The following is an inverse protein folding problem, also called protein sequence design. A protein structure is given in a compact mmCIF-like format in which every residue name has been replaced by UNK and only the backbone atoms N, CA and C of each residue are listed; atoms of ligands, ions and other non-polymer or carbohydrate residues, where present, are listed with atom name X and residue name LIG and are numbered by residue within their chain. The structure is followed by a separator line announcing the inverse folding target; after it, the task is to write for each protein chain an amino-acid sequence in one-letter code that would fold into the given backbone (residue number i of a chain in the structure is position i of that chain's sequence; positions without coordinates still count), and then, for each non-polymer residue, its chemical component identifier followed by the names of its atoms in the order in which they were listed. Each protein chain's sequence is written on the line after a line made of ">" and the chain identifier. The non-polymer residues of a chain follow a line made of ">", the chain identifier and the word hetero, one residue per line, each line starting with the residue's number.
data_IF_094416056105
#
_entry.id   IF_094416056105
#
_cell.length_a   1.000
_cell.length_b   1.000
_cell.length_c   1.000
_cell.angle_alpha   90.00
_cell.angle_beta   90.00
_cell.angle_gamma   90.00
#
_symmetry.space_group_name_H-M   'P 1'
#
loop_
_entity.id
_entity.type
_entity.pdbx_description
1 polymer ?
#
# COMPACT_ATOMS: atom_id res chain seq x y z
N UNK A 1 44.49 23.15 -47.65
CA UNK A 1 46.41 23.48 -48.14
C UNK A 1 45.93 25.35 -47.61
N UNK A 2 46.99 25.17 -47.39
CA UNK A 2 47.77 26.63 -47.45
C UNK A 2 46.83 28.17 -46.82
N UNK A 3 46.84 28.26 -45.89
CA UNK A 3 47.11 29.60 -45.06
C UNK A 3 47.60 30.69 -45.93
N UNK A 4 47.23 32.16 -45.59
CA UNK A 4 47.63 33.65 -45.29
C UNK A 4 47.39 34.71 -46.37
N UNK A 5 47.16 35.40 -45.26
CA UNK A 5 47.66 37.22 -45.52
C UNK A 5 47.35 37.91 -46.81
N UNK A 6 47.07 39.41 -46.67
CA UNK A 6 46.98 40.31 -45.77
C UNK A 6 46.50 41.43 -45.98
N UNK A 7 46.73 42.50 -45.62
CA UNK A 7 46.80 44.17 -45.44
C UNK A 7 45.67 44.88 -45.56
N UNK A 8 45.27 45.88 -44.48
CA UNK A 8 45.68 47.21 -44.61
C UNK A 8 44.15 48.22 -45.66
N UNK A 9 43.98 49.66 -45.04
CA UNK A 9 44.21 50.43 -43.97
C UNK A 9 42.86 51.24 -43.82
N UNK A 10 42.88 51.88 -42.45
CA UNK A 10 42.51 53.86 -42.49
C UNK A 10 41.42 54.37 -43.23
N UNK A 11 40.98 55.29 -42.41
CA UNK A 11 40.34 55.98 -41.20
C UNK A 11 39.52 57.08 -41.65
N UNK A 12 39.29 57.30 -40.29
CA UNK A 12 38.82 59.22 -40.32
C UNK A 12 36.90 59.11 -39.76
N UNK A 13 36.86 60.13 -39.18
CA UNK A 13 36.97 61.08 -37.61
C UNK A 13 36.20 61.92 -37.55
N UNK A 14 35.31 62.02 -36.37
CA UNK A 14 34.67 63.29 -35.75
C UNK A 14 33.42 63.54 -35.43
N UNK A 15 33.13 63.24 -34.07
CA UNK A 15 31.81 64.63 -33.60
C UNK A 15 32.51 65.94 -33.29
N UNK A 16 31.76 66.89 -33.35
CA UNK A 16 30.39 66.98 -32.41
C UNK A 16 29.39 68.14 -32.41
N UNK A 17 28.80 68.16 -31.25
CA UNK A 17 28.47 69.47 -30.95
C UNK A 17 26.92 69.27 -29.65
N UNK A 18 26.79 70.13 -28.77
CA UNK A 18 26.53 70.14 -27.49
C UNK A 18 25.53 71.71 -27.36
N UNK A 19 24.65 71.53 -26.82
CA UNK A 19 23.41 72.85 -25.73
C UNK A 19 22.97 72.17 -24.93
N UNK A 20 22.70 72.79 -23.99
CA UNK A 20 21.87 72.64 -22.78
C UNK A 20 20.82 73.68 -23.31
N UNK A 21 19.60 73.45 -21.95
CA UNK A 21 19.30 74.89 -21.21
C UNK A 21 17.56 74.19 -20.08
N UNK A 22 18.25 74.80 -19.09
CA UNK A 22 17.39 74.33 -17.96
C UNK A 22 16.02 75.36 -17.37
N UNK A 23 14.95 74.72 -16.79
CA UNK A 23 14.40 75.10 -15.63
C UNK A 23 14.35 74.31 -14.70
N UNK A 24 14.50 74.76 -13.57
CA UNK A 24 14.08 75.20 -12.49
C UNK A 24 12.12 74.07 -12.01
N UNK A 25 11.41 73.95 -10.11
CA UNK A 25 12.12 73.74 -9.27
C UNK A 25 10.98 73.05 -8.81
N UNK A 26 11.12 71.99 -7.75
CA UNK A 26 10.13 71.66 -6.65
C UNK A 26 10.59 70.66 -5.95
N UNK A 27 11.11 71.39 -5.16
CA UNK A 27 11.86 70.16 -3.62
C UNK A 27 10.72 70.35 -2.69
N UNK A 28 10.36 68.86 -2.12
CA UNK A 28 10.27 68.89 -0.97
C UNK A 28 10.49 67.39 -0.48
N UNK A 29 11.36 67.81 0.32
CA UNK A 29 12.42 66.51 1.29
C UNK A 29 10.56 66.15 2.13
N UNK A 30 10.90 64.36 2.52
CA UNK A 30 11.96 63.56 3.11
C UNK A 30 11.50 62.39 3.54
N UNK A 31 11.88 61.06 3.23
CA UNK A 31 11.69 59.66 3.94
C UNK A 31 12.28 58.97 2.73
N UNK A 32 13.29 58.23 3.94
CA UNK A 32 14.44 57.69 2.82
C UNK A 32 13.98 56.11 3.18
N UNK A 33 14.81 55.05 2.40
CA UNK A 33 14.59 53.22 2.52
C UNK A 33 13.90 53.32 1.39
N UNK A 34 14.87 52.37 0.56
CA UNK A 34 15.96 51.44 0.46
C UNK A 34 16.00 50.33 -0.95
N UNK A 35 17.38 50.68 -1.76
CA UNK A 35 16.89 49.43 -2.64
C UNK A 35 17.30 48.29 -1.95
N UNK A 36 16.56 47.09 -2.15
CA UNK A 36 16.78 45.78 -2.06
C UNK A 36 16.92 44.98 -3.28
N UNK A 37 17.85 44.67 -3.42
CA UNK A 37 18.13 44.03 -4.38
C UNK A 37 17.44 42.15 -3.91
N UNK A 38 16.87 41.81 -4.76
CA UNK A 38 16.64 40.17 -4.62
C UNK A 38 17.76 39.38 -4.13
N UNK A 39 18.31 39.28 -2.82
CA UNK A 39 18.75 38.54 -2.53
C UNK A 39 18.11 36.81 -3.03
N UNK A 40 18.35 36.42 -3.72
CA UNK A 40 18.64 35.09 -4.09
C UNK A 40 19.42 34.24 -2.84
N UNK A 41 18.63 33.52 -1.78
CA UNK A 41 18.54 33.27 -0.80
C UNK A 41 19.07 31.37 -0.96
N UNK A 42 20.38 31.11 -0.98
CA UNK A 42 20.79 29.96 -1.06
C UNK A 42 19.87 29.09 -0.52
N UNK A 43 19.94 28.68 -1.12
CA UNK A 43 19.10 26.19 -0.74
C UNK A 43 20.07 25.86 0.03
N UNK A 44 20.77 26.22 1.28
CA UNK A 44 21.23 25.30 2.22
C UNK A 44 20.72 24.46 2.47
N UNK A 45 19.73 23.32 2.32
CA UNK A 45 18.97 22.31 3.53
C UNK A 45 19.80 21.32 3.61
N UNK A 46 20.35 21.91 4.93
CA UNK A 46 21.34 20.73 5.54
C UNK A 46 20.67 19.67 6.06
N UNK A 47 21.63 18.93 5.45
CA UNK A 47 21.03 17.04 5.26
C UNK A 47 20.61 16.71 6.66
N UNK A 48 20.92 17.06 7.72
CA UNK A 48 20.97 17.19 9.35
C UNK A 48 19.36 17.48 9.71
N UNK A 49 18.94 18.53 8.84
CA UNK A 49 17.33 18.76 9.04
C UNK A 49 16.25 18.46 8.11
N UNK A 50 16.99 17.75 6.64
CA UNK A 50 15.88 16.79 6.21
C UNK A 50 15.76 15.28 6.63
N UNK A 51 16.91 14.91 7.02
CA UNK A 51 17.28 13.44 7.98
C UNK A 51 16.17 13.84 9.52
N UNK A 52 16.55 14.51 9.91
CA UNK A 52 15.45 14.66 11.23
C UNK A 52 13.88 15.28 10.67
N UNK A 53 13.58 15.91 9.73
CA UNK A 53 12.06 15.77 9.28
C UNK A 53 11.99 14.69 8.61
N UNK A 54 12.90 13.69 7.87
CA UNK A 54 12.11 12.64 7.27
C UNK A 54 12.01 11.65 8.74
N UNK A 55 12.60 11.96 9.26
CA UNK A 55 12.58 10.60 10.96
C UNK A 55 11.32 11.25 11.41
N UNK A 56 10.52 12.38 11.00
CA UNK A 56 9.61 12.75 12.47
C UNK A 56 8.92 12.57 10.93
N UNK A 57 8.49 12.71 9.99
CA UNK A 57 7.98 12.22 8.93
C UNK A 57 7.31 10.18 8.94
N UNK A 58 8.17 9.78 9.70
CA UNK A 58 8.40 8.26 9.76
C UNK A 58 8.16 7.62 11.36
N UNK A 59 7.89 8.55 11.91
CA UNK A 59 7.85 8.35 13.57
C UNK A 59 6.55 7.56 13.70
N UNK A 60 6.77 6.40 14.83
CA UNK A 60 5.68 5.47 14.99
C UNK A 60 4.39 6.34 15.99
N UNK A 61 3.31 6.59 15.54
CA UNK A 61 2.51 7.57 16.30
C UNK A 61 2.39 7.16 17.97
N UNK A 62 1.98 7.88 18.64
CA UNK A 62 1.99 7.88 20.47
C UNK A 62 0.46 6.92 20.32
N UNK A 63 0.20 6.71 21.79
CA UNK A 63 -0.78 6.25 21.97
C UNK A 63 -1.87 7.49 22.12
N UNK A 64 -1.05 8.32 22.85
CA UNK A 64 -2.21 9.53 22.39
C UNK A 64 -2.52 10.29 21.22
N UNK A 65 -1.34 10.17 20.40
CA UNK A 65 -2.11 10.91 19.33
C UNK A 65 -2.84 9.57 18.46
N UNK A 66 -2.70 8.59 18.74
CA UNK A 66 -3.54 7.44 18.49
C UNK A 66 -5.09 7.80 19.07
N UNK A 67 -5.00 8.40 19.97
CA UNK A 67 -6.34 8.47 20.81
C UNK A 67 -7.01 9.92 20.21
N UNK A 68 -6.46 10.85 20.04
CA UNK A 68 -6.75 12.08 19.35
C UNK A 68 -7.44 11.68 17.91
N UNK A 69 -6.61 10.96 17.16
CA UNK A 69 -6.94 10.83 15.80
C UNK A 69 -8.44 9.80 15.75
N UNK A 70 -8.52 8.84 16.70
CA UNK A 70 -9.84 8.25 17.03
C UNK A 70 -10.72 9.07 17.18
N UNK A 71 -10.60 10.07 17.85
CA UNK A 71 -11.79 11.07 17.91
C UNK A 71 -12.21 12.56 17.52
N UNK A 72 -11.05 12.57 16.43
CA UNK A 72 -11.27 13.65 15.27
C UNK A 72 -12.82 12.92 14.31
N UNK A 73 -13.48 13.95 13.91
CA UNK A 73 -14.70 13.65 13.11
C UNK A 73 -13.84 13.34 12.11
N UNK A 74 -15.47 12.96 10.78
CA UNK A 74 -15.10 12.73 9.20
C UNK A 74 -15.21 14.06 8.85
N UNK A 75 -13.94 14.51 7.43
CA UNK A 75 -13.98 15.14 6.62
C UNK A 75 -14.70 14.46 5.87
N UNK A 76 -15.83 14.65 5.06
CA UNK A 76 -16.22 13.92 4.12
C UNK A 76 -15.57 15.17 2.62
N UNK A 77 -15.35 14.93 1.59
CA UNK A 77 -15.26 15.88 0.41
C UNK A 77 -16.47 15.76 -0.26
N UNK A 78 -17.02 16.82 -1.04
CA UNK A 78 -17.99 16.91 -1.27
C UNK A 78 -17.72 16.17 -3.16
N UNK A 79 -16.41 15.78 -2.86
CA UNK A 79 -16.68 14.67 -4.25
C UNK A 79 -15.96 12.92 -4.04
N UNK A 80 -16.43 12.87 -2.60
CA UNK A 80 -16.60 11.15 -2.34
C UNK A 80 -18.29 10.98 -2.92
N UNK A 81 -18.03 10.84 -4.24
CA UNK A 81 -19.45 9.94 -4.89
C UNK A 81 -20.11 8.94 -4.25
N UNK A 82 -19.34 7.96 -3.44
CA UNK A 82 -19.89 7.23 -2.78
C UNK A 82 -19.06 6.70 -1.22
N UNK A 83 -19.61 6.88 -0.30
CA UNK A 83 -19.29 6.94 1.18
C UNK A 83 -18.62 5.42 1.76
N UNK A 84 -17.30 5.60 1.95
CA UNK A 84 -16.52 4.96 2.78
C UNK A 84 -15.13 4.70 2.57
N UNK A 85 -14.26 5.80 2.55
CA UNK A 85 -13.00 5.84 2.66
C UNK A 85 -12.54 5.33 3.75
N UNK A 86 -13.02 4.06 4.56
CA UNK A 86 -12.45 3.20 5.68
C UNK A 86 -10.60 4.10 6.21
N UNK A 87 -10.37 4.59 6.82
CA UNK A 87 -9.00 5.03 7.19
C UNK A 87 -8.05 4.42 8.00
N UNK A 88 -6.94 3.60 7.04
CA UNK A 88 -6.08 2.79 7.97
C UNK A 88 -4.83 4.47 8.58
N UNK A 89 -4.54 3.91 9.79
CA UNK A 89 -3.58 4.93 10.56
C UNK A 89 -2.56 4.38 11.13
N UNK A 90 -1.27 4.53 11.03
CA UNK A 90 -0.17 4.22 11.63
C UNK A 90 0.05 2.70 11.14
N UNK A 91 1.35 1.41 11.73
CA UNK A 91 1.39 0.57 11.37
C UNK A 91 1.06 -0.59 11.55
N UNK A 92 0.87 -1.88 10.88
CA UNK A 92 -0.16 -2.73 11.59
C UNK A 92 -0.22 -3.61 12.68
N UNK A 93 0.77 -3.05 13.58
CA UNK A 93 1.06 -3.69 14.80
C UNK A 93 0.94 -2.46 15.72
N UNK A 94 0.66 -1.23 15.55
CA UNK A 94 0.88 0.02 16.13
C UNK A 94 -0.45 1.12 15.46
N UNK A 95 -1.08 0.63 15.14
CA UNK A 95 -2.31 1.62 14.77
C UNK A 95 -3.82 1.30 15.01
N UNK A 96 -4.53 2.11 13.99
CA UNK A 96 -6.31 2.71 14.08
C UNK A 96 -6.70 1.90 12.95
N UNK A 97 -8.05 1.58 12.77
CA UNK A 97 -9.07 1.95 12.02
C UNK A 97 -10.45 2.47 11.71
N UNK A 98 -10.26 3.69 11.24
CA UNK A 98 -11.16 4.60 11.25
C UNK A 98 -12.54 4.08 10.14
N UNK A 99 -14.12 4.41 10.57
CA UNK A 99 -14.64 4.23 9.16
C UNK A 99 -15.14 2.87 9.14
N UNK A 100 -14.21 1.66 9.89
CA UNK A 100 -13.78 0.59 9.23
C UNK A 100 -15.58 -0.11 8.57
N UNK A 101 -14.77 -1.00 7.16
CA UNK A 101 -15.33 -1.22 6.37
C UNK A 101 -15.71 -2.75 7.39
N UNK A 102 -17.07 -2.95 7.39
CA UNK A 102 -17.56 -4.50 7.85
C UNK A 102 -17.34 -5.29 6.80
N UNK A 103 -16.66 -6.85 6.93
CA UNK A 103 -16.78 -7.95 6.22
C UNK A 103 -18.38 -9.13 6.84
N UNK A 104 -19.22 -9.64 5.94
CA UNK A 104 -20.35 -10.14 6.33
C UNK A 104 -20.19 -11.73 5.41
N UNK A 105 -21.29 -12.46 6.21
CA UNK A 105 -21.46 -13.23 5.39
C UNK A 105 -22.33 -13.63 3.79
N UNK A 106 -21.58 -14.70 3.02
CA UNK A 106 -22.39 -14.65 1.75
C UNK A 106 -22.17 -16.03 1.03
N UNK A 107 -22.90 -16.30 0.16
CA UNK A 107 -23.16 -17.48 -0.79
C UNK A 107 -21.40 -17.75 -0.85
N UNK A 108 -20.39 -17.46 -1.09
CA UNK A 108 -18.76 -17.46 -1.78
C UNK A 108 -17.71 -17.13 -0.44
N UNK A 109 -18.38 -16.91 0.62
CA UNK A 109 -17.78 -16.47 2.09
C UNK A 109 -18.44 -16.49 2.85
N UNK A 110 -17.89 -17.35 4.41
CA UNK A 110 -18.44 -16.92 6.02
C UNK A 110 -17.34 -16.75 6.87
N UNK A 111 -17.46 -15.58 7.50
CA UNK A 111 -16.88 -15.15 8.39
C UNK A 111 -16.81 -15.87 9.66
N UNK A 112 -16.07 -16.77 9.85
CA UNK A 112 -15.41 -17.64 11.34
C UNK A 112 -16.13 -17.04 12.19
N UNK A 113 -17.03 -18.14 12.38
CA UNK A 113 -17.79 -17.90 13.91
C UNK A 113 -16.76 -17.28 15.44
N UNK A 114 -15.89 -17.38 15.49
CA UNK A 114 -14.40 -16.37 16.99
C UNK A 114 -14.02 -15.68 16.20
N UNK A 115 -14.87 -15.04 15.20
CA UNK A 115 -14.21 -13.62 14.49
C UNK A 115 -15.13 -12.37 14.33
N UNK A 116 -16.15 -12.99 14.61
CA UNK A 116 -17.64 -11.78 14.67
C UNK A 116 -17.46 -10.26 15.00
N UNK A 117 -16.32 -10.21 15.92
CA UNK A 117 -16.03 -8.84 16.63
C UNK A 117 -14.90 -8.25 16.17
N UNK A 118 -14.25 -9.47 15.53
CA UNK A 118 -12.91 -8.65 14.47
C UNK A 118 -12.93 -8.57 13.05
N UNK A 119 -14.33 -8.47 12.74
CA UNK A 119 -14.71 -8.27 11.17
C UNK A 119 -14.95 -7.33 10.58
N UNK A 120 -13.82 -6.27 11.32
CA UNK A 120 -13.85 -4.64 10.25
C UNK A 120 -12.33 -4.83 9.73
N UNK A 121 -12.38 -3.93 8.52
CA UNK A 121 -11.19 -3.56 7.70
C UNK A 121 -10.95 -2.61 7.06
N UNK A 122 -9.90 -2.25 6.31
CA UNK A 122 -10.43 -0.89 5.02
C UNK A 122 -10.96 -2.05 3.96
N UNK A 123 -11.54 -0.26 3.29
CA UNK A 123 -12.24 -0.54 2.04
C UNK A 123 -11.75 -1.50 0.77
N UNK A 124 -10.26 -1.60 0.84
CA UNK A 124 -9.63 -2.41 -0.06
C UNK A 124 -9.69 -3.47 0.55
N UNK A 125 -9.53 -3.92 1.58
CA UNK A 125 -9.11 -5.19 2.29
C UNK A 125 -10.19 -5.77 1.91
N UNK A 126 -11.70 -5.43 2.27
CA UNK A 126 -12.36 -5.75 2.27
C UNK A 126 -13.00 -6.84 0.78
N UNK A 127 -13.08 -5.38 -0.05
CA UNK A 127 -13.12 -5.62 -1.59
C UNK A 127 -12.42 -6.56 -2.01
N UNK A 128 -11.22 -5.98 -1.54
CA UNK A 128 -10.05 -7.52 -2.30
C UNK A 128 -10.49 -9.04 -1.90
N UNK A 129 -11.27 -9.19 -0.38
CA UNK A 129 -11.22 -10.26 0.23
C UNK A 129 -12.54 -10.90 -0.30
N UNK A 130 -13.37 -10.09 -1.07
CA UNK A 130 -14.73 -10.75 -1.26
C UNK A 130 -14.23 -10.83 -2.82
N UNK A 131 -14.26 -10.19 -3.44
CA UNK A 131 -13.74 -10.29 -4.78
C UNK A 131 -12.52 -11.84 -5.27
N UNK A 132 -11.65 -12.25 -4.53
CA UNK A 132 -10.97 -13.28 -4.04
C UNK A 132 -11.55 -14.31 -4.25
N UNK A 133 -12.99 -13.99 -2.80
CA UNK A 133 -14.01 -15.54 -3.04
C UNK A 133 -14.45 -15.52 -4.11
N UNK A 134 -15.50 -14.65 -4.49
CA UNK A 134 -16.02 -14.38 -5.82
C UNK A 134 -15.19 -15.37 -7.09
N UNK A 135 -14.36 -15.36 -7.64
CA UNK A 135 -13.30 -15.59 -8.54
C UNK A 135 -12.93 -16.98 -8.28
N UNK A 136 -12.79 -17.50 -6.99
CA UNK A 136 -12.64 -18.93 -6.64
C UNK A 136 -13.42 -19.68 -6.39
N UNK A 137 -14.98 -19.45 -6.05
CA UNK A 137 -16.48 -19.88 -6.52
C UNK A 137 -16.84 -19.74 -7.78
N UNK A 138 -16.53 -18.75 -8.46
CA UNK A 138 -16.48 -19.01 -9.81
C UNK A 138 -15.69 -20.21 -10.79
N UNK A 139 -14.82 -20.35 -9.99
CA UNK A 139 -13.98 -21.35 -10.98
C UNK A 139 -13.99 -22.12 -10.43
N UNK A 140 -14.58 -22.99 -9.34
CA UNK A 140 -14.79 -23.98 -8.59
C UNK A 140 -15.77 -23.84 -7.78
N UNK A 141 -17.10 -24.30 -8.65
CA UNK A 141 -18.95 -23.73 -7.83
C UNK A 141 -18.98 -24.55 -6.44
N UNK A 142 -19.44 -23.73 -5.44
CA UNK A 142 -19.66 -24.12 -4.10
C UNK A 142 -18.48 -23.86 -3.45
N UNK A 143 -17.60 -23.34 -4.04
CA UNK A 143 -16.31 -22.96 -2.78
C UNK A 143 -16.74 -21.92 -1.64
N UNK A 144 -16.58 -21.94 -0.44
CA UNK A 144 -17.15 -21.21 0.32
C UNK A 144 -15.71 -20.47 0.82
N UNK A 145 -14.98 -18.91 1.01
CA UNK A 145 -13.65 -18.63 1.43
C UNK A 145 -13.92 -18.99 3.22
N UNK A 146 -13.57 -19.23 4.03
CA UNK A 146 -13.75 -18.87 5.57
C UNK A 146 -12.78 -17.90 5.90
N UNK A 147 -13.17 -16.79 6.39
CA UNK A 147 -12.44 -15.59 6.76
C UNK A 147 -12.41 -15.41 8.55
N UNK A 148 -11.57 -15.83 8.81
CA UNK A 148 -10.98 -15.36 10.48
C UNK A 148 -11.21 -14.01 10.92
N UNK A 149 -9.59 -13.64 11.52
CA UNK A 149 -9.88 -11.91 12.36
C UNK A 149 -9.47 -11.32 10.99
N UNK A 150 -9.85 -10.56 10.90
CA UNK A 150 -9.56 -8.40 10.50
C UNK A 150 -9.31 -7.69 11.66
N UNK A 151 -9.54 -6.45 11.69
CA UNK A 151 -10.11 -5.71 12.82
C UNK A 151 -10.84 -5.68 13.66
N UNK A 152 -10.59 -4.64 14.85
CA UNK A 152 -12.05 -4.57 15.64
C UNK A 152 -12.47 -3.17 14.91
N UNK A 153 -13.92 -2.78 15.14
CA UNK A 153 -13.91 -1.79 13.71
C UNK A 153 -13.83 -0.63 14.11
N UNK A 154 -12.82 -0.21 15.40
CA UNK A 154 -11.53 0.92 15.26
C UNK A 154 -10.66 0.78 15.27
N UNK A 155 -10.31 -0.43 15.06
CA UNK A 155 -8.87 -1.50 14.82
C UNK A 155 -8.39 -0.89 16.43
N UNK A 156 -6.94 -0.84 16.56
CA UNK A 156 -6.31 -1.07 18.18
C UNK A 156 -6.14 -1.95 18.31
N UNK A 157 -5.45 -2.58 19.19
CA UNK A 157 -4.64 -4.18 19.68
C UNK A 157 -5.74 -5.27 20.03
N UNK A 158 -5.46 -6.36 19.73
CA UNK A 158 -6.55 -7.93 19.74
C UNK A 158 -5.61 -8.37 20.05
N UNK A 159 -5.75 -8.95 21.05
CA UNK A 159 -5.24 -10.36 21.68
C UNK A 159 -5.57 -11.76 21.27
N UNK A 160 -4.94 -12.74 20.45
CA UNK A 160 -3.54 -12.55 20.40
C UNK A 160 -2.95 -12.13 19.70
N UNK A 161 -3.20 -11.68 18.68
CA UNK A 161 -2.82 -11.12 17.34
C UNK A 161 -1.62 -9.88 17.66
N UNK A 162 -0.61 -9.96 17.04
CA UNK A 162 0.45 -8.81 17.40
C UNK A 162 0.19 -7.43 16.13
N UNK A 163 -0.24 -7.81 15.12
CA UNK A 163 -0.82 -6.75 14.45
C UNK A 163 -2.52 -7.05 14.22
N UNK A 164 -2.97 -6.47 13.11
CA UNK A 164 -4.71 -6.60 12.82
C UNK A 164 -4.84 -4.78 13.71
N UNK A 165 -4.04 -4.42 13.98
CA UNK A 165 -5.11 -2.77 14.40
C UNK A 165 -5.37 -1.90 13.47
N UNK A 166 -4.73 -1.92 12.24
CA UNK A 166 -5.15 -0.34 10.82
C UNK A 166 -5.63 -1.24 10.31
N UNK A 167 -6.87 -2.30 10.34
CA UNK A 167 -7.57 -2.70 8.97
C UNK A 167 -7.06 -3.58 7.54
N UNK A 168 -5.54 -3.72 7.92
CA UNK A 168 -5.19 -3.64 6.80
C UNK A 168 -4.20 -5.30 6.73
N UNK A 169 -4.90 -5.83 7.92
CA UNK A 169 -4.45 -7.87 8.12
C UNK A 169 -5.66 -8.76 7.41
N UNK A 170 -5.67 -9.82 7.40
CA UNK A 170 -6.99 -10.54 7.22
C UNK A 170 -6.44 -11.92 7.44
N UNK A 171 -6.74 -13.09 8.46
CA UNK A 171 -6.74 -14.44 8.52
C UNK A 171 -7.44 -14.83 7.40
N UNK A 172 -7.16 -16.24 6.71
CA UNK A 172 -8.04 -16.84 5.72
C UNK A 172 -7.85 -18.24 5.65
N UNK A 173 -8.77 -18.80 5.84
CA UNK A 173 -8.63 -20.25 6.30
C UNK A 173 -8.46 -21.26 4.54
N UNK A 174 -7.49 -22.31 4.81
CA UNK A 174 -7.17 -23.09 3.59
C UNK A 174 -8.16 -23.71 2.94
N UNK A 175 -9.00 -23.35 1.77
CA UNK A 175 -9.39 -24.84 1.09
C UNK A 175 -8.77 -25.97 1.41
N UNK A 176 -9.82 -27.04 1.89
CA UNK A 176 -9.55 -28.40 2.33
C UNK A 176 -9.97 -29.37 1.04
N UNK A 177 -9.67 -30.40 1.35
CA UNK A 177 -10.04 -31.73 1.03
C UNK A 177 -10.57 -32.42 2.03
N UNK A 178 -11.51 -33.31 2.07
CA UNK A 178 -11.56 -34.44 2.84
C UNK A 178 -10.63 -36.03 2.66
N UNK A 179 -10.61 -37.00 3.58
CA UNK A 179 -9.89 -38.25 3.80
C UNK A 179 -10.50 -38.64 1.92
N UNK A 180 -11.69 -38.59 1.04
CA UNK A 180 -11.92 -39.09 -0.07
C UNK A 180 -11.39 -37.82 -1.22
N UNK A 181 -10.45 -37.18 -0.78
CA UNK A 181 -9.56 -35.99 -1.88
C UNK A 181 -10.97 -35.06 -2.20
N UNK A 182 -12.50 -34.76 -1.40
CA UNK A 182 -13.24 -34.51 -1.86
C UNK A 182 -13.46 -32.74 -1.22
N UNK A 183 -13.74 -31.69 -2.25
CA UNK A 183 -13.67 -30.50 -1.14
C UNK A 183 -14.90 -30.30 -0.49
N UNK A 184 -14.15 -29.54 0.67
CA UNK A 184 -15.30 -29.77 1.40
C UNK A 184 -14.67 -27.78 2.26
N UNK A 185 -16.13 -27.53 2.88
CA UNK A 185 -15.86 -26.16 3.10
C UNK A 185 -15.87 -26.17 4.67
N UNK A 186 -14.81 -25.77 5.31
CA UNK A 186 -14.45 -26.15 6.79
C UNK A 186 -14.54 -24.54 6.85
N UNK A 187 -15.70 -24.27 8.16
CA UNK A 187 -15.94 -23.03 8.54
C UNK A 187 -14.47 -22.92 10.01
N UNK A 188 -13.43 -23.27 9.60
CA UNK A 188 -12.67 -23.08 11.35
C UNK A 188 -11.21 -23.55 10.59
N UNK A 189 -10.30 -23.15 11.23
CA UNK A 189 -8.66 -23.04 10.82
C UNK A 189 -7.93 -24.41 11.06
N UNK A 190 -8.59 -25.14 10.40
CA UNK A 190 -7.31 -26.86 10.32
C UNK A 190 -6.03 -27.06 11.06
N UNK A 191 -5.12 -26.79 11.43
CA UNK A 191 -4.04 -26.42 11.47
C UNK A 191 -3.32 -27.87 10.37
N UNK A 192 -2.66 -27.74 9.79
CA UNK A 192 -1.51 -29.07 8.94
C UNK A 192 0.25 -29.29 9.30
N UNK A 193 0.31 -30.58 9.11
CA UNK A 193 1.76 -30.68 9.21
C UNK A 193 2.36 -30.65 7.88
N UNK A 194 3.69 -30.91 7.78
CA UNK A 194 4.44 -30.59 6.54
C UNK A 194 3.91 -31.46 5.43
N UNK A 195 2.93 -32.59 5.63
CA UNK A 195 3.01 -33.10 4.70
C UNK A 195 0.93 -32.53 3.93
N UNK A 196 1.06 -31.54 4.75
CA UNK A 196 -0.29 -30.46 4.41
C UNK A 196 -1.55 -31.05 4.62
N UNK A 197 -1.89 -32.10 5.92
CA UNK A 197 -2.35 -32.76 6.66
C UNK A 197 -3.28 -32.53 7.75
N UNK A 198 -4.30 -32.43 7.79
CA UNK A 198 -4.66 -32.24 9.37
C UNK A 198 -5.65 -32.78 9.64
N UNK A 199 -5.89 -33.01 10.98
CA UNK A 199 -7.09 -33.76 11.70
C UNK A 199 -7.86 -32.97 12.85
N UNK A 200 -9.19 -32.72 12.57
CA UNK A 200 -9.88 -31.82 13.72
C UNK A 200 -11.04 -32.66 14.19
N UNK A 201 -11.56 -32.83 15.05
CA UNK A 201 -12.95 -33.72 15.49
C UNK A 201 -13.20 -34.86 14.74
N UNK A 202 -11.79 -35.59 14.77
CA UNK A 202 -12.11 -36.95 14.01
C UNK A 202 -11.96 -36.68 12.73
N UNK A 203 -11.93 -35.51 12.17
CA UNK A 203 -12.11 -35.58 10.36
C UNK A 203 -10.60 -35.28 10.09
N UNK A 204 -10.67 -36.12 8.84
CA UNK A 204 -9.05 -35.60 8.22
C UNK A 204 -9.44 -34.69 7.27
N UNK A 205 -8.32 -33.89 6.72
CA UNK A 205 -8.32 -32.78 5.65
C UNK A 205 -6.83 -32.83 5.33
N UNK A 206 -6.91 -32.33 3.62
CA UNK A 206 -5.93 -31.80 3.63
C UNK A 206 -5.75 -30.77 2.06
N UNK A 207 -4.63 -29.84 2.36
CA UNK A 207 -4.79 -29.18 1.68
C UNK A 207 -5.07 -29.11 0.14
N UNK A 208 -6.26 -28.21 -0.28
CA UNK A 208 -6.58 -28.32 -1.71
C UNK A 208 -5.66 -27.32 -2.44
N UNK A 209 -4.86 -28.01 -2.80
CA UNK A 209 -3.95 -26.70 -3.74
C UNK A 209 -3.94 -26.00 -4.56
N UNK A 210 -4.90 -26.37 -5.56
CA UNK A 210 -5.93 -25.64 -7.06
C UNK A 210 -6.71 -24.81 -6.35
N UNK A 211 -7.40 -24.72 -4.98
CA UNK A 211 -8.20 -23.74 -4.73
C UNK A 211 -7.47 -22.83 -3.99
N UNK A 212 -6.43 -23.10 -3.08
CA UNK A 212 -5.80 -22.08 -2.76
C UNK A 212 -4.97 -21.55 -3.51
N UNK A 213 -4.39 -22.30 -5.03
CA UNK A 213 -3.72 -21.04 -5.83
C UNK A 213 -4.35 -20.36 -6.48
N UNK A 214 -5.71 -20.51 -6.81
CA UNK A 214 -7.10 -19.68 -7.21
C UNK A 214 -7.00 -18.77 -6.31
N UNK A 215 -7.10 -18.73 -5.51
CA UNK A 215 -7.52 -17.91 -4.18
C UNK A 215 -6.04 -16.78 -4.27
N UNK A 216 -4.64 -17.65 -4.08
CA UNK A 216 -3.54 -16.58 -4.98
C UNK A 216 -3.33 -15.55 -5.51
N UNK A 217 -3.56 -16.23 -6.49
CA UNK A 217 -3.77 -15.60 -8.25
C UNK A 217 -4.97 -14.22 -7.93
N UNK A 218 -5.83 -14.75 -7.10
CA UNK A 218 -6.82 -13.59 -7.46
C UNK A 218 -6.38 -12.61 -6.40
N UNK A 219 -5.87 -12.62 -5.50
CA UNK A 219 -5.25 -12.08 -4.36
C UNK A 219 -4.46 -11.05 -4.88
N UNK A 220 -3.65 -11.60 -6.11
CA UNK A 220 -2.27 -11.30 -5.74
C UNK A 220 -2.90 -10.02 -7.29
N UNK A 221 -3.59 -10.32 -8.29
CA UNK A 221 -4.33 -9.99 -9.73
C UNK A 221 -5.11 -8.69 -9.31
N UNK A 222 -5.22 -8.61 -8.80
CA UNK A 222 -6.12 -7.34 -8.42
C UNK A 222 -5.39 -5.94 -8.80
N UNK A 223 -6.07 -5.35 -9.40
CA UNK A 223 -5.64 -3.84 -9.66
C UNK A 223 -5.11 -2.67 -8.90
N UNK A 224 -6.38 -2.66 -7.63
CA UNK A 224 -5.91 -1.05 -6.95
C UNK A 224 -5.52 -1.44 -6.00
N UNK A 225 -5.51 -2.82 -5.03
CA UNK A 225 -4.70 -3.28 -3.96
C UNK A 225 -3.80 -3.87 -3.85
N UNK A 226 -2.67 -3.46 -3.50
CA UNK A 226 -1.02 -4.41 -3.77
C UNK A 226 -1.22 -5.22 -2.15
N UNK A 227 -1.21 -6.59 -2.38
CA UNK A 227 -0.48 -7.50 -1.19
C UNK A 227 0.74 -7.40 -1.06
N UNK A 228 0.84 -6.92 0.24
CA UNK A 228 2.34 -6.79 0.96
C UNK A 228 3.28 -8.12 1.44
N UNK A 229 2.24 -8.78 1.77
CA UNK A 229 2.73 -10.61 2.71
C UNK A 229 1.43 -11.43 2.70
N UNK A 230 2.04 -12.47 2.51
CA UNK A 230 0.82 -13.78 2.31
C UNK A 230 2.22 -14.26 3.67
N UNK A 231 1.51 -14.03 4.94
CA UNK A 231 2.12 -15.34 5.86
C UNK A 231 1.77 -16.70 5.96
N UNK A 232 2.26 -17.59 5.66
CA UNK A 232 2.37 -19.02 5.28
C UNK A 232 3.40 -20.02 5.87
N UNK A 233 3.22 -21.55 6.41
CA UNK A 233 4.20 -22.16 6.39
C UNK A 233 4.89 -22.72 5.34
N UNK A 234 6.05 -22.80 5.38
CA UNK A 234 7.06 -23.10 4.19
C UNK A 234 6.72 -24.14 3.31
N UNK A 235 5.93 -25.37 4.37
CA UNK A 235 5.81 -26.78 3.43
C UNK A 235 4.54 -26.10 2.88
N UNK A 236 3.22 -25.03 3.04
CA UNK A 236 2.38 -24.96 2.12
C UNK A 236 2.54 -24.15 1.44
N UNK A 237 4.18 -22.56 1.26
CA UNK A 237 4.20 -22.38 0.15
C UNK A 237 5.03 -22.75 -0.75
N UNK A 238 5.32 -24.02 -0.41
CA UNK A 238 5.87 -25.11 -1.35
C UNK A 238 4.68 -25.86 -2.26
N UNK A 239 3.70 -26.19 -1.45
CA UNK A 239 2.84 -26.31 -2.89
C UNK A 239 1.88 -25.81 -3.38
N UNK A 240 1.70 -24.21 -3.17
CA UNK A 240 1.06 -23.43 -3.60
C UNK A 240 2.24 -22.88 -4.92
N UNK A 241 3.01 -23.10 -5.02
CA UNK A 241 4.15 -22.52 -5.78
C UNK A 241 3.96 -23.60 -6.98
N UNK A 242 4.54 -24.66 -6.13
CA UNK A 242 4.39 -26.53 -7.16
C UNK A 242 3.23 -26.30 -8.19
N UNK A 243 1.86 -26.26 -7.10
CA UNK A 243 0.49 -25.84 -8.02
C UNK A 243 0.95 -24.60 -9.21
N UNK A 244 1.16 -23.77 -8.67
CA UNK A 244 1.31 -22.45 -9.73
C UNK A 244 1.99 -23.14 -11.08
N UNK A 245 3.34 -23.48 -10.52
CA UNK A 245 4.36 -24.42 -12.00
C UNK A 245 3.57 -25.37 -13.05
N UNK A 246 2.69 -25.49 -11.95
CA UNK A 246 1.88 -27.01 -12.76
C UNK A 246 0.97 -26.85 -13.67
N UNK A 247 0.01 -25.70 -12.85
CA UNK A 247 -1.09 -24.91 -13.70
C UNK A 247 -0.57 -23.66 -15.05
N UNK A 248 0.99 -23.51 -14.87
CA UNK A 248 1.17 -23.10 -16.17
C UNK A 248 1.21 -21.26 -15.51
N UNK A 249 0.98 -20.85 -14.21
CA UNK A 249 0.94 -19.90 -13.99
C UNK A 249 1.78 -18.57 -14.49
N UNK A 250 1.17 -17.62 -14.67
CA UNK A 250 1.93 -16.15 -15.31
C UNK A 250 3.03 -15.91 -15.19
N UNK A 251 4.13 -15.62 -15.86
CA UNK A 251 5.84 -15.81 -15.02
C UNK A 251 5.92 -14.26 -13.95
N UNK A 252 5.12 -13.48 -14.27
CA UNK A 252 5.31 -12.50 -13.26
C UNK A 252 4.35 -12.74 -12.06
N UNK A 253 3.23 -13.19 -11.95
CA UNK A 253 2.11 -13.23 -11.14
C UNK A 253 3.48 -14.49 -9.84
N UNK A 254 3.48 -15.44 -10.84
CA UNK A 254 4.72 -16.50 -9.93
C UNK A 254 5.73 -15.61 -9.56
N UNK A 255 6.15 -14.98 -9.99
CA UNK A 255 7.67 -14.67 -8.99
C UNK A 255 6.84 -12.98 -7.86
N UNK A 256 5.50 -12.87 -8.15
CA UNK A 256 5.30 -11.78 -6.86
C UNK A 256 4.59 -12.59 -6.20
N UNK A 257 4.21 -13.91 -6.33
CA UNK A 257 4.14 -14.91 -5.12
C UNK A 257 5.09 -15.51 -4.35
N UNK A 258 6.38 -16.12 -5.41
CA UNK A 258 7.49 -15.98 -4.41
C UNK A 258 8.15 -15.17 -3.57
N UNK A 259 8.10 -13.81 -3.86
CA UNK A 259 8.26 -12.83 -2.96
C UNK A 259 7.12 -12.90 -1.87
N UNK A 260 6.02 -12.08 -1.91
CA UNK A 260 4.49 -11.97 -1.27
C UNK A 260 4.50 -13.33 -0.37
N UNK A 261 4.42 -14.17 -0.93
CA UNK A 261 4.28 -15.40 0.40
C UNK A 261 5.47 -16.20 0.88
N UNK A 262 5.96 -15.26 2.34
CA UNK A 262 6.59 -16.14 3.46
C UNK A 262 6.62 -16.70 4.42
N UNK A 263 7.50 -17.26 4.88
CA UNK A 263 7.24 -17.68 6.65
C UNK A 263 7.57 -16.49 7.33
N UNK A 264 6.81 -15.82 8.52
CA UNK A 264 7.32 -14.80 9.77
C UNK A 264 8.67 -15.78 10.16
N UNK A 265 9.55 -14.57 10.40
CA UNK A 265 10.96 -15.35 10.79
C UNK A 265 10.64 -15.57 11.96
N UNK A 266 9.88 -14.58 12.83
CA UNK A 266 9.69 -14.94 14.59
C UNK A 266 7.84 -14.77 14.36
N UNK A 267 7.90 -15.91 15.18
CA UNK A 267 6.29 -16.33 15.49
C UNK A 267 5.72 -17.37 14.97
N UNK A 268 4.02 -17.36 15.04
CA UNK A 268 3.68 -19.07 14.75
C UNK A 268 3.97 -19.12 13.39
N UNK A 269 3.98 -20.65 12.75
CA UNK A 269 4.58 -20.67 11.21
C UNK A 269 2.89 -20.34 10.27
N UNK A 270 2.12 -20.30 10.87
CA UNK A 270 1.10 -20.07 10.37
C UNK A 270 0.42 -21.25 9.25
N UNK A 271 0.26 -22.21 10.01
CA UNK A 271 -0.16 -23.70 9.48
C UNK A 271 -1.64 -24.23 9.51
N UNK A 272 -2.42 -23.29 9.52
CA UNK A 272 -3.75 -23.16 9.24
C UNK A 272 -4.92 -21.95 8.80
N UNK A 273 -3.96 -21.20 8.43
CA UNK A 273 -4.60 -19.93 7.87
C UNK A 273 -3.37 -19.27 7.08
N UNK A 274 -3.92 -18.29 5.89
CA UNK A 274 -3.01 -17.37 5.45
C UNK A 274 -3.57 -16.29 5.99
N UNK A 275 -1.97 -15.21 6.82
CA UNK A 275 -2.56 -13.90 7.12
C UNK A 275 -1.90 -13.19 5.71
N UNK A 276 -2.83 -12.42 5.22
CA UNK A 276 -3.01 -11.79 4.22
C UNK A 276 -2.64 -9.93 4.99
N UNK A 277 -1.76 -9.10 4.48
CA UNK A 277 -1.81 -7.81 4.58
C UNK A 277 -1.45 -7.16 3.10
N UNK A 278 -2.00 -6.09 3.36
CA UNK A 278 -2.11 -5.14 2.02
C UNK A 278 -1.06 -4.06 2.56
N UNK A 279 -0.61 -3.04 1.60
CA UNK A 279 0.26 -2.13 1.38
C UNK A 279 -1.04 -1.08 2.17
N UNK A 280 -0.49 0.37 2.55
CA UNK A 280 -1.38 1.24 2.32
C UNK A 280 -1.97 2.25 1.26
N UNK A 281 -3.04 2.45 1.37
CA UNK A 281 -3.78 2.83 -0.14
C UNK A 281 -3.25 4.30 0.27
N UNK A 282 -2.66 5.08 -1.27
CA UNK A 282 -2.57 6.33 -0.95
C UNK A 282 -3.33 7.40 -0.61
N UNK A 283 -4.72 7.17 -0.19
CA UNK A 283 -5.92 8.40 0.29
C UNK A 283 -5.03 7.91 1.78
N UNK A 284 -5.04 7.03 2.19
CA UNK A 284 -4.66 6.84 3.53
C UNK A 284 -3.31 7.11 4.03
N UNK A 285 -2.14 8.19 3.27
CA UNK A 285 -0.98 8.58 3.34
C UNK A 285 -1.17 10.13 3.64
N UNK A 286 -0.04 10.42 4.58
CA UNK A 286 1.04 10.05 4.78
C UNK A 286 0.45 9.71 6.50
N UNK A 287 -0.60 9.25 6.84
CA UNK A 287 -0.96 9.19 8.04
C UNK A 287 -1.29 6.93 8.58
N UNK A 288 -1.20 6.33 7.34
CA UNK A 288 -1.03 5.22 7.08
C UNK A 288 0.48 5.42 6.61
N UNK A 289 1.10 3.83 7.72
CA UNK A 289 2.65 3.63 7.62
C UNK A 289 3.17 2.26 7.21
N UNK A 290 3.81 2.06 6.25
CA UNK A 290 4.15 0.22 5.75
C UNK A 290 5.41 0.21 6.12
N UNK A 291 6.31 -0.79 6.15
CA UNK A 291 7.33 -1.12 6.50
C UNK A 291 8.06 -2.13 5.19
N UNK A 292 9.31 -2.17 5.01
CA UNK A 292 9.72 -2.82 4.20
C UNK A 292 9.22 -4.70 4.20
N UNK A 293 9.16 -5.55 3.24
CA UNK A 293 9.60 -5.03 2.08
C UNK A 293 8.94 -4.12 1.06
N UNK A 294 9.21 -3.50 0.07
CA UNK A 294 9.01 -2.55 -0.92
C UNK A 294 8.52 -3.00 -2.51
N UNK A 295 7.85 -3.70 -3.08
CA UNK A 295 7.83 -4.61 -4.29
C UNK A 295 7.77 -2.99 -5.21
N UNK A 296 8.95 -3.76 -6.38
CA UNK A 296 8.83 -2.26 -7.71
C UNK A 296 7.38 -2.31 -8.27
N UNK A 297 6.51 -3.46 -8.17
CA UNK A 297 4.97 -3.06 -8.85
C UNK A 297 3.94 -2.35 -7.42
N UNK A 298 4.33 -2.27 -6.31
CA UNK A 298 3.93 -1.19 -5.51
C UNK A 298 4.29 0.10 -6.04
N UNK A 299 3.19 0.79 -6.78
CA UNK A 299 3.57 2.27 -6.46
C UNK A 299 3.18 3.50 -5.50
N UNK A 300 4.55 3.96 -4.90
CA UNK A 300 3.96 4.91 -3.66
C UNK A 300 3.58 6.11 -4.34
N UNK A 301 2.90 7.17 -3.50
CA UNK A 301 2.70 8.87 -3.76
C UNK A 301 3.63 9.01 -4.41
N UNK A 302 5.05 8.67 -3.09
CA UNK A 302 6.61 9.53 -3.49
C UNK A 302 6.94 9.14 -4.67
N UNK A 303 6.88 7.98 -5.32
CA UNK A 303 7.43 7.61 -6.57
C UNK A 303 6.78 7.36 -7.48
N UNK A 304 5.23 8.18 -7.75
CA UNK A 304 4.48 7.99 -8.63
C UNK A 304 5.45 8.89 -9.28
N UNK A 305 5.50 8.79 -11.17
CA UNK A 305 5.43 10.33 -11.84
C UNK A 305 4.40 11.44 -11.79
N UNK A 306 5.29 12.13 -11.48
CA UNK A 306 4.00 13.60 -11.20
C UNK A 306 3.17 13.75 -12.69
N UNK A 307 2.18 13.76 -12.47
CA UNK A 307 0.74 14.19 -13.29
C UNK A 307 1.21 14.55 -14.45
N UNK A 308 1.96 15.96 -14.57
CA UNK A 308 2.73 16.04 -15.94
C UNK A 308 3.42 15.29 -16.47
N UNK A 309 4.08 14.09 -15.88
CA UNK A 309 4.98 13.85 -16.92
C UNK A 309 4.48 11.98 -17.51
N UNK A 310 2.46 12.02 -17.38
CA UNK A 310 2.08 11.58 -18.10
C UNK A 310 1.72 12.06 -19.18
N UNK A 311 2.45 11.88 -20.56
CA UNK A 311 2.00 12.05 -21.89
C UNK A 311 0.61 11.20 -21.96
N UNK A 312 -0.58 11.84 -22.42
CA UNK A 312 -1.71 11.22 -23.05
C UNK A 312 -1.00 9.85 -24.08
N UNK A 313 -1.39 9.08 -23.96
CA UNK A 313 -1.16 7.62 -25.23
C UNK A 313 -1.84 8.31 -26.80
N UNK A 314 -0.56 9.01 -27.62
CA UNK A 314 -1.00 9.33 -28.98
C UNK A 314 -2.05 8.23 -29.44
N UNK A 315 -3.11 8.35 -29.70
CA UNK A 315 -3.95 7.52 -30.41
C UNK A 315 -3.54 7.34 -32.46
#
# INVERSE_FOLDING_TARGET
>A
MGNFHSQRRRQSRLVPWICALAATSLVWLSGSFGTSASAELPMTGDPVLREAQHAETHAEPTDAELEKIARMPRSVSPSDLEPNPSVSVGYPNRGLLRFGMRINDDKDLRVKVGSLDSRHATGELVRLVEAAAHEVAFRYPRAQLTVGDLSRPGGGRIRPHVSHQSGRDVDIGFYMLDRRATPVNVHLFVRLNNQGMGKQWGNLYKFDASRNWALIESLLSQPTTDVQHIFVSNAIKRRLINQAVKEGANPELLMRAKRVITQPRHGAPHRSHFHVRIYCSDDDRPMCKDRPPFYAWHQRADQAPAISALKPNDS
#
